data_IF_215691595319
#
_entry.id   IF_215691595319
#
_cell.length_a   1.000
_cell.length_b   1.000
_cell.length_c   1.000
_cell.angle_alpha   90.00
_cell.angle_beta   90.00
_cell.angle_gamma   90.00
#
_symmetry.space_group_name_H-M   'P 1'
#
loop_
_entity.id
_entity.type
_entity.pdbx_description
1 polymer ?
#
# COMPACT_ATOMS: atom_id res chain seq x y z
N UNK A 1 -65.53 -3.55 -20.05
CA UNK A 1 -64.36 -3.67 -20.85
C UNK A 1 -62.98 -2.91 -20.19
N UNK A 2 -62.03 -3.87 -20.18
CA UNK A 2 -60.50 -4.03 -20.07
C UNK A 2 -60.65 -3.05 -18.56
N UNK A 3 -60.11 -3.81 -17.62
CA UNK A 3 -58.90 -5.47 -16.90
C UNK A 3 -57.38 -4.86 -17.34
N UNK A 4 -57.10 -4.23 -15.72
CA UNK A 4 -55.71 -4.79 -15.93
C UNK A 4 -54.42 -4.46 -17.27
N UNK A 5 -53.31 -3.19 -16.78
CA UNK A 5 -52.15 -3.28 -17.09
C UNK A 5 -51.49 -3.45 -16.52
N UNK A 6 -50.58 -4.57 -16.93
CA UNK A 6 -49.14 -5.17 -16.46
C UNK A 6 -48.09 -4.66 -16.42
N UNK A 7 -47.66 -3.90 -15.35
CA UNK A 7 -46.49 -3.08 -15.21
C UNK A 7 -45.33 -4.76 -14.97
N UNK A 8 -44.54 -4.49 -16.30
CA UNK A 8 -43.76 -6.05 -16.55
C UNK A 8 -42.59 -5.64 -15.77
N UNK A 9 -41.98 -6.82 -15.46
CA UNK A 9 -40.55 -6.88 -15.02
C UNK A 9 -39.52 -6.25 -15.07
N UNK A 10 -38.69 -5.87 -14.18
CA UNK A 10 -37.41 -5.60 -13.71
C UNK A 10 -36.58 -6.15 -12.70
N UNK A 11 -36.74 -7.74 -13.04
CA UNK A 11 -35.82 -8.62 -12.71
C UNK A 11 -34.47 -8.40 -12.97
N UNK A 12 -33.84 -6.77 -12.12
CA UNK A 12 -32.28 -7.02 -12.22
C UNK A 12 -32.02 -7.79 -11.54
N UNK A 13 -31.33 -9.20 -12.27
CA UNK A 13 -30.37 -9.92 -12.01
C UNK A 13 -29.02 -9.66 -11.68
N UNK A 14 -29.19 -9.10 -10.59
CA UNK A 14 -27.48 -9.10 -9.87
C UNK A 14 -27.61 -10.13 -9.58
N UNK A 15 -25.80 -11.07 -9.90
CA UNK A 15 -26.01 -11.80 -9.85
C UNK A 15 -25.51 -11.77 -8.21
N UNK A 16 -26.12 -12.48 -7.29
CA UNK A 16 -26.13 -12.89 -6.15
C UNK A 16 -24.67 -12.86 -5.70
N UNK A 17 -23.83 -12.11 -4.76
CA UNK A 17 -22.23 -12.76 -4.45
C UNK A 17 -22.74 -13.82 -3.85
N UNK A 18 -21.91 -14.96 -4.79
CA UNK A 18 -22.07 -16.64 -4.25
C UNK A 18 -20.29 -16.94 -4.13
N UNK A 19 -20.43 -18.01 -3.19
CA UNK A 19 -19.00 -18.82 -3.50
C UNK A 19 -18.06 -17.47 -2.56
N UNK A 20 -16.73 -17.45 -2.61
CA UNK A 20 -16.05 -16.55 -1.99
C UNK A 20 -15.66 -15.25 -1.91
N UNK A 21 -17.00 -14.33 -2.49
CA UNK A 21 -17.24 -13.11 -2.70
C UNK A 21 -18.96 -12.94 -1.74
N UNK A 22 -19.14 -14.25 -1.57
CA UNK A 22 -20.03 -14.05 -0.20
C UNK A 22 -20.09 -14.31 0.95
N UNK A 23 -18.85 -14.48 1.37
CA UNK A 23 -18.24 -14.79 2.54
C UNK A 23 -17.44 -13.69 3.27
N UNK A 24 -17.52 -13.68 4.64
CA UNK A 24 -17.16 -12.30 5.60
C UNK A 24 -15.84 -11.76 5.00
N UNK A 25 -14.77 -10.92 5.28
CA UNK A 25 -13.33 -10.51 4.75
C UNK A 25 -12.57 -11.61 5.09
N UNK A 26 -12.71 -11.65 6.40
CA UNK A 26 -11.83 -12.38 7.51
C UNK A 26 -11.59 -13.61 6.62
N UNK A 27 -12.52 -14.29 6.63
CA UNK A 27 -12.59 -15.95 6.12
C UNK A 27 -12.24 -15.95 4.95
N UNK A 28 -12.83 -15.20 3.57
CA UNK A 28 -11.55 -14.91 2.66
C UNK A 28 -10.45 -14.68 2.61
N UNK A 29 -9.94 -13.58 3.31
CA UNK A 29 -7.97 -13.66 3.69
C UNK A 29 -7.57 -14.80 4.01
N UNK A 30 -8.21 -15.41 5.03
CA UNK A 30 -7.57 -16.57 5.79
C UNK A 30 -7.37 -17.89 5.03
N UNK A 31 -8.69 -18.40 3.48
CA UNK A 31 -8.57 -19.38 2.45
C UNK A 31 -7.71 -18.82 2.06
N UNK A 32 -7.06 -17.34 1.39
CA UNK A 32 -6.79 -16.69 0.06
C UNK A 32 -5.26 -16.93 0.64
N UNK A 33 -4.81 -17.08 2.11
CA UNK A 33 -3.58 -17.16 2.95
C UNK A 33 -3.13 -18.33 3.03
N UNK A 34 -3.96 -19.45 2.78
CA UNK A 34 -3.84 -21.09 3.28
C UNK A 34 -3.71 -21.56 1.56
N UNK A 35 -4.40 -20.61 0.87
CA UNK A 35 -4.66 -21.31 -0.78
C UNK A 35 -3.08 -21.09 -1.21
N UNK A 36 -2.46 -19.78 -1.36
CA UNK A 36 -1.47 -19.43 -1.50
C UNK A 36 -0.01 -20.08 -0.87
N UNK A 37 -0.27 -20.28 0.66
CA UNK A 37 0.69 -21.13 1.39
C UNK A 37 0.84 -22.97 1.00
N UNK A 38 -0.50 -23.50 0.63
CA UNK A 38 -0.31 -24.43 -0.36
C UNK A 38 -0.50 -25.02 -1.72
N UNK A 39 -0.36 -23.85 -2.49
CA UNK A 39 0.49 -23.58 -3.90
C UNK A 39 1.61 -23.71 -3.49
N UNK A 40 2.58 -23.00 -2.67
CA UNK A 40 3.84 -23.07 -2.47
C UNK A 40 4.29 -24.51 -2.12
N UNK A 41 3.61 -25.09 -0.80
CA UNK A 41 4.09 -26.13 -0.64
C UNK A 41 3.44 -27.11 -1.49
N UNK A 42 3.19 -27.34 -2.05
CA UNK A 42 2.92 -28.64 -3.12
C UNK A 42 3.37 -28.37 -4.46
N UNK A 43 4.82 -26.82 -4.55
CA UNK A 43 5.12 -26.77 -5.60
C UNK A 43 4.35 -26.88 -7.26
N UNK A 44 3.37 -26.41 -7.20
CA UNK A 44 2.60 -25.98 -8.40
C UNK A 44 2.51 -24.28 -8.24
N UNK A 45 2.86 -23.70 -7.36
CA UNK A 45 3.45 -22.39 -7.14
C UNK A 45 5.24 -22.06 -7.85
N UNK A 46 4.64 -21.07 -8.46
CA UNK A 46 6.84 -20.73 -8.64
C UNK A 46 7.92 -20.46 -7.52
N UNK A 47 8.60 -20.95 -6.92
CA UNK A 47 9.53 -21.10 -5.83
C UNK A 47 9.89 -19.05 -6.32
N UNK A 48 9.66 -18.32 -5.72
CA UNK A 48 10.53 -16.92 -5.34
C UNK A 48 11.40 -17.15 -5.05
N UNK A 49 12.52 -17.78 -5.62
CA UNK A 49 14.06 -17.62 -5.45
C UNK A 49 14.33 -16.14 -4.96
N UNK A 50 15.25 -15.94 -4.38
CA UNK A 50 15.94 -14.50 -4.01
C UNK A 50 16.65 -13.81 -5.45
N UNK A 51 17.52 -14.78 -6.32
CA UNK A 51 17.76 -14.31 -7.64
C UNK A 51 16.90 -13.81 -8.35
N UNK A 52 15.93 -14.54 -8.76
CA UNK A 52 14.57 -14.03 -9.64
C UNK A 52 13.99 -12.83 -8.98
N UNK A 53 13.73 -12.55 -7.77
CA UNK A 53 12.92 -11.18 -6.67
C UNK A 53 14.13 -10.31 -7.18
N UNK A 54 15.54 -10.54 -7.31
CA UNK A 54 16.36 -9.16 -7.78
C UNK A 54 16.46 -8.85 -9.06
N UNK A 55 15.84 -9.87 -10.11
CA UNK A 55 16.20 -9.93 -11.51
C UNK A 55 15.34 -9.09 -11.64
N UNK A 56 13.53 -9.03 -11.49
CA UNK A 56 12.47 -8.80 -11.51
C UNK A 56 12.54 -7.41 -10.62
N UNK A 57 13.51 -7.07 -9.42
CA UNK A 57 13.44 -5.58 -9.35
C UNK A 57 14.34 -4.61 -10.08
N UNK A 58 15.10 -5.52 -10.41
CA UNK A 58 16.37 -5.01 -11.76
C UNK A 58 15.65 -4.29 -12.76
N UNK A 59 14.58 -5.19 -13.56
CA UNK A 59 14.16 -5.19 -14.59
C UNK A 59 13.02 -4.14 -14.22
N UNK A 60 12.61 -4.21 -12.92
CA UNK A 60 11.76 -2.71 -12.79
C UNK A 60 12.18 -1.36 -12.64
N UNK A 61 13.28 -1.31 -11.92
CA UNK A 61 14.41 -0.07 -11.96
C UNK A 61 14.76 0.04 -13.17
N UNK A 62 15.28 -0.55 -13.51
CA UNK A 62 15.82 -0.22 -15.54
C UNK A 62 14.60 0.69 -16.03
N UNK A 63 13.15 -0.21 -16.39
CA UNK A 63 12.13 0.36 -16.76
C UNK A 63 11.27 1.59 -16.38
N UNK A 64 11.90 2.16 -14.92
CA UNK A 64 11.57 3.40 -14.34
C UNK A 64 12.40 4.49 -14.63
N UNK A 65 13.71 4.13 -14.23
CA UNK A 65 14.88 4.68 -14.18
C UNK A 65 15.03 5.86 -15.73
N UNK A 66 14.20 4.87 -17.07
CA UNK A 66 14.87 5.87 -18.30
C UNK A 66 14.53 7.08 -18.42
N UNK A 67 13.57 7.55 -16.86
CA UNK A 67 12.85 9.20 -16.92
C UNK A 67 14.06 9.79 -15.71
N UNK A 68 15.24 10.56 -16.53
CA UNK A 68 15.66 10.69 -15.42
C UNK A 68 15.61 11.74 -14.66
N UNK A 69 14.37 13.28 -15.42
CA UNK A 69 13.96 14.12 -14.61
C UNK A 69 13.37 14.04 -13.79
N UNK A 70 12.36 12.70 -13.93
CA UNK A 70 11.54 11.79 -13.21
C UNK A 70 12.66 11.48 -11.87
N UNK A 71 13.20 10.98 -12.02
CA UNK A 71 14.17 10.56 -10.64
C UNK A 71 14.99 11.84 -10.07
N UNK A 72 15.65 12.49 -10.97
CA UNK A 72 15.61 13.82 -10.13
C UNK A 72 15.03 14.65 -9.05
N UNK A 73 13.50 14.47 -9.51
CA UNK A 73 12.29 15.29 -8.99
C UNK A 73 11.80 14.35 -7.53
N UNK A 74 11.93 13.10 -7.72
CA UNK A 74 11.96 11.99 -6.58
C UNK A 74 13.24 11.99 -5.81
N UNK A 75 14.42 11.98 -6.20
CA UNK A 75 15.39 12.14 -5.27
C UNK A 75 15.53 13.60 -4.31
N UNK A 76 15.47 14.63 -5.18
CA UNK A 76 15.18 16.03 -4.52
C UNK A 76 14.28 15.96 -3.19
N UNK A 77 12.84 15.52 -3.66
CA UNK A 77 11.66 15.89 -2.61
C UNK A 77 11.67 15.10 -1.74
N UNK A 78 12.57 13.62 -1.93
CA UNK A 78 13.38 12.67 -0.64
C UNK A 78 14.19 13.31 0.07
N UNK A 79 15.50 14.23 -0.38
CA UNK A 79 16.42 14.85 0.01
C UNK A 79 16.11 16.46 0.92
N UNK A 80 15.06 16.98 0.37
CA UNK A 80 14.29 17.90 0.99
C UNK A 80 13.54 17.18 1.94
N UNK A 81 12.80 15.86 2.43
CA UNK A 81 11.79 15.97 3.51
C UNK A 81 13.06 15.32 4.77
N UNK A 82 14.01 14.83 3.99
CA UNK A 82 15.32 14.77 5.45
C UNK A 82 16.02 15.31 5.63
N UNK A 83 16.24 16.85 5.23
CA UNK A 83 16.35 17.83 5.47
C UNK A 83 15.57 18.25 6.35
N UNK A 84 14.42 18.78 5.96
CA UNK A 84 13.37 19.53 6.59
C UNK A 84 13.11 18.16 8.18
N UNK A 85 13.44 17.08 8.18
CA UNK A 85 13.19 16.45 9.17
C UNK A 85 14.36 16.31 10.59
N UNK A 86 15.59 16.61 9.94
CA UNK A 86 16.59 16.99 10.59
C UNK A 86 16.81 18.32 10.73
N UNK A 87 16.26 19.34 10.08
CA UNK A 87 16.50 20.72 10.94
C UNK A 87 15.02 21.16 11.86
N UNK A 88 14.24 20.28 11.80
CA UNK A 88 13.24 20.14 13.02
C UNK A 88 13.61 19.49 13.69
N UNK A 89 14.57 18.73 14.18
CA UNK A 89 14.88 17.55 15.53
C UNK A 89 16.17 18.41 15.72
N UNK A 90 16.75 18.72 14.93
CA UNK A 90 18.26 20.34 15.35
C UNK A 90 17.39 20.93 16.29
N UNK A 91 16.37 21.57 15.37
CA UNK A 91 15.53 22.71 16.64
C UNK A 91 14.82 22.65 17.59
N UNK A 92 14.03 21.50 17.45
CA UNK A 92 13.90 20.95 19.07
C UNK A 92 14.93 20.85 19.91
N UNK A 93 16.17 19.94 19.40
CA UNK A 93 17.32 20.07 20.33
C UNK A 93 18.23 21.00 20.74
N UNK A 94 17.98 22.43 20.10
CA UNK A 94 18.15 23.36 20.16
C UNK A 94 17.43 24.21 21.46
N UNK A 95 16.04 24.42 20.96
CA UNK A 95 14.78 24.84 22.51
C UNK A 95 15.09 23.85 23.92
N UNK A 96 15.45 23.10 23.70
CA UNK A 96 15.37 22.40 24.76
C UNK A 96 16.73 22.70 25.72
N UNK A 97 17.41 23.64 25.38
CA UNK A 97 18.83 23.95 25.84
C UNK A 97 18.76 25.23 26.24
N UNK A 98 17.45 26.20 26.25
CA UNK A 98 17.72 27.31 26.32
C UNK A 98 16.99 27.76 27.53
N UNK A 99 16.09 26.42 28.03
CA UNK A 99 15.56 26.37 29.61
C UNK A 99 16.25 26.55 30.67
N UNK A 100 17.01 26.72 30.77
CA UNK A 100 17.91 25.94 31.67
C UNK A 100 19.47 26.40 32.67
N UNK A 101 18.99 28.02 32.25
CA UNK A 101 20.14 28.86 32.73
C UNK A 101 19.16 30.37 33.76
N UNK A 102 18.26 30.35 34.48
CA UNK A 102 17.55 31.41 34.68
C UNK A 102 18.83 31.92 36.06
N UNK A 103 19.84 33.14 36.21
CA UNK A 103 20.37 33.37 37.52
C UNK A 103 19.46 33.84 38.63
N UNK A 104 19.06 33.24 39.64
CA UNK A 104 18.34 33.72 40.56
C UNK A 104 19.49 34.95 40.79
N UNK A 105 18.63 35.74 41.32
CA UNK A 105 19.42 36.72 42.01
C UNK A 105 18.91 37.27 43.31
N UNK A 106 19.51 36.81 44.47
CA UNK A 106 19.01 38.05 45.72
C UNK A 106 20.28 38.05 46.39
#
# INVERSE_FOLDING_TARGET
>A
MATSEQGKSSTTKGTAKRGFAAMDEAQQRSIASKGGQAAHQKGTAHEFDSEEARRAGQKGGEAVSRDREHMAEIGRKGGESRQSASRQSASRAAGNRQGADKPEEK
#
